data_IF_018194229474
#
_entry.id   IF_018194229474
#
_cell.length_a   1.000
_cell.length_b   1.000
_cell.length_c   1.000
_cell.angle_alpha   90.00
_cell.angle_beta   90.00
_cell.angle_gamma   90.00
#
_symmetry.space_group_name_H-M   'P 1'
#
loop_
_entity.id
_entity.type
_entity.pdbx_description
1 polymer ?
#
# COMPACT_ATOMS: atom_id res chain seq x y z
N UNK A 1 26.58 -46.98 -27.41
CA UNK A 1 27.75 -46.69 -27.14
C UNK A 1 28.10 -45.25 -26.86
N UNK A 2 28.90 -44.90 -25.59
CA UNK A 2 29.44 -43.71 -25.07
C UNK A 2 28.34 -42.89 -23.94
N UNK A 3 28.46 -43.21 -22.64
CA UNK A 3 28.10 -42.59 -21.40
C UNK A 3 29.40 -41.62 -20.64
N UNK A 4 29.21 -40.76 -19.99
CA UNK A 4 29.55 -40.02 -19.37
C UNK A 4 28.56 -38.68 -19.30
N UNK A 5 28.34 -38.54 -18.02
CA UNK A 5 28.75 -38.06 -16.53
C UNK A 5 28.87 -36.48 -16.40
N UNK A 6 28.30 -35.43 -15.04
CA UNK A 6 28.24 -36.06 -14.07
C UNK A 6 27.32 -34.20 -13.56
N UNK A 7 26.48 -34.02 -12.15
CA UNK A 7 25.97 -33.35 -12.10
C UNK A 7 26.81 -32.19 -11.98
N UNK A 8 26.27 -31.48 -11.38
CA UNK A 8 26.40 -30.13 -10.61
C UNK A 8 24.95 -28.51 -9.94
N UNK A 9 24.91 -28.82 -8.47
CA UNK A 9 23.58 -27.45 -8.56
C UNK A 9 24.85 -26.87 -8.44
N UNK A 10 24.08 -25.46 -8.54
CA UNK A 10 24.41 -24.39 -7.67
C UNK A 10 23.79 -23.48 -6.93
N UNK A 11 23.91 -23.35 -6.00
CA UNK A 11 23.04 -22.80 -4.90
C UNK A 11 23.66 -20.95 -4.90
N UNK A 12 21.97 -20.57 -4.77
CA UNK A 12 22.30 -18.86 -4.82
C UNK A 12 22.73 -18.52 -3.70
N UNK A 13 24.24 -17.76 -3.90
CA UNK A 13 24.73 -17.02 -2.41
C UNK A 13 24.38 -16.03 -2.65
N UNK A 14 24.02 -15.31 -1.12
CA UNK A 14 23.72 -14.30 -0.58
C UNK A 14 24.91 -13.21 -0.88
N UNK A 15 24.97 -11.64 -1.37
CA UNK A 15 25.99 -11.04 -1.64
C UNK A 15 25.69 -10.06 -0.22
N UNK A 16 26.03 -9.98 0.73
CA UNK A 16 26.33 -8.61 1.74
C UNK A 16 26.56 -7.41 1.27
N UNK A 17 26.03 -6.60 0.90
CA UNK A 17 26.18 -5.08 0.53
C UNK A 17 26.60 -4.30 1.87
N UNK A 18 28.29 -4.61 2.16
CA UNK A 18 28.41 -3.23 3.00
C UNK A 18 28.36 -1.82 2.84
N UNK A 19 27.67 -1.27 3.40
CA UNK A 19 27.87 0.48 3.04
C UNK A 19 28.64 1.04 4.29
N UNK A 20 29.61 1.38 3.70
CA UNK A 20 30.35 2.28 5.22
C UNK A 20 29.82 3.88 4.83
N UNK A 21 29.74 4.63 6.29
CA UNK A 21 29.88 5.66 6.58
C UNK A 21 28.53 6.77 7.06
N UNK A 22 28.56 6.26 8.45
CA UNK A 22 27.89 7.43 9.35
C UNK A 22 28.65 8.13 10.31
N UNK A 23 29.06 9.08 10.24
CA UNK A 23 29.95 9.93 10.96
C UNK A 23 28.81 10.44 12.07
N UNK A 24 29.20 10.39 13.79
CA UNK A 24 28.85 10.45 14.73
C UNK A 24 28.56 12.14 14.82
N UNK A 25 27.45 12.51 14.88
CA UNK A 25 27.30 13.85 15.12
C UNK A 25 27.11 13.72 16.90
N UNK A 26 27.50 14.26 17.35
CA UNK A 26 28.01 14.82 18.69
C UNK A 26 27.17 16.32 19.26
N UNK A 27 26.39 16.22 19.52
CA UNK A 27 26.05 17.45 20.06
C UNK A 27 26.50 18.39 21.32
N UNK A 28 27.55 19.11 21.44
CA UNK A 28 27.91 19.89 22.28
C UNK A 28 26.92 21.09 22.81
N UNK A 29 26.71 20.56 24.25
CA UNK A 29 25.97 21.97 24.89
C UNK A 29 26.88 22.74 25.55
N UNK A 30 27.08 23.93 25.47
CA UNK A 30 27.47 25.37 25.49
C UNK A 30 26.75 25.68 27.57
N UNK A 31 28.14 25.51 28.28
CA UNK A 31 27.98 26.00 29.95
C UNK A 31 27.54 27.38 29.87
N UNK A 32 26.70 28.03 30.54
CA UNK A 32 26.45 28.92 31.11
C UNK A 32 25.82 29.19 32.34
N UNK A 33 26.57 29.65 33.48
CA UNK A 33 26.75 29.99 34.98
C UNK A 33 26.18 30.89 35.24
N UNK A 34 24.91 31.04 36.07
CA UNK A 34 24.33 31.92 36.89
C UNK A 34 23.83 31.21 37.95
N UNK A 35 24.08 31.61 38.98
CA UNK A 35 24.02 31.18 40.49
C UNK A 35 22.17 31.75 40.90
N UNK A 36 21.78 30.88 42.18
CA UNK A 36 20.82 30.81 43.22
C UNK A 36 20.08 31.83 43.65
N UNK A 37 19.19 31.25 44.25
CA UNK A 37 18.67 30.36 44.93
C UNK A 37 17.99 29.68 45.59
N UNK A 38 17.84 28.89 46.34
CA UNK A 38 16.25 27.94 46.84
C UNK A 38 15.23 28.59 47.31
N UNK A 39 13.94 28.09 46.69
CA UNK A 39 12.82 27.97 48.10
C UNK A 39 12.20 26.58 47.72
N UNK A 40 11.93 25.88 48.79
CA UNK A 40 11.45 25.04 49.32
C UNK A 40 9.59 25.50 49.09
N UNK A 41 9.33 24.64 48.38
CA UNK A 41 7.66 24.79 48.18
C UNK A 41 6.89 23.27 47.39
N UNK A 42 6.31 22.90 48.80
CA UNK A 42 5.65 21.87 48.64
C UNK A 42 5.02 21.59 47.36
N UNK A 43 5.28 20.94 46.17
CA UNK A 43 3.85 20.67 45.09
C UNK A 43 2.68 20.17 45.26
N UNK A 44 1.78 20.45 45.76
CA UNK A 44 0.04 19.62 45.59
C UNK A 44 -0.36 19.06 44.55
N UNK A 45 -0.39 17.71 44.59
CA UNK A 45 -0.75 16.96 43.57
C UNK A 45 -1.29 17.52 42.40
N UNK A 46 -1.19 17.57 41.05
CA UNK A 46 -2.05 17.65 40.19
C UNK A 46 -3.05 16.46 39.68
N UNK A 47 -3.99 17.17 39.30
CA UNK A 47 -5.15 16.00 39.25
C UNK A 47 -4.42 14.97 38.19
N UNK A 48 -4.97 13.41 38.32
CA UNK A 48 -4.49 12.69 37.15
C UNK A 48 -5.59 13.01 35.74
N UNK A 49 -5.14 13.02 34.96
CA UNK A 49 -5.73 12.79 33.28
C UNK A 49 -6.54 11.33 33.58
N UNK A 50 -7.94 11.17 32.89
CA UNK A 50 -8.46 10.12 33.14
C UNK A 50 -8.56 9.24 32.15
N UNK A 51 -7.95 8.48 31.79
CA UNK A 51 -7.73 7.47 30.72
C UNK A 51 -6.31 6.41 30.69
N UNK A 52 -5.33 6.61 32.10
CA UNK A 52 -4.34 5.35 32.16
C UNK A 52 -4.58 4.70 32.89
N UNK A 53 -5.62 3.94 33.45
CA UNK A 53 -5.22 2.80 33.90
C UNK A 53 -4.97 1.77 33.01
N UNK A 54 -3.73 1.33 33.85
CA UNK A 54 -3.26 0.02 33.97
C UNK A 54 -3.53 -1.19 33.77
N UNK A 55 -4.32 -1.23 32.05
CA UNK A 55 -4.92 -2.60 31.80
C UNK A 55 -3.97 -3.95 31.96
N UNK A 56 -5.13 -4.94 32.75
CA UNK A 56 -4.67 -6.60 32.77
C UNK A 56 -4.32 -7.02 31.81
N UNK A 57 -2.68 -7.56 32.37
CA UNK A 57 -1.75 -8.04 31.12
C UNK A 57 -2.40 -9.20 31.78
N UNK A 58 -3.04 -9.88 30.22
CA UNK A 58 -3.82 -11.88 30.44
C UNK A 58 -2.64 -12.28 29.49
N UNK A 59 -1.84 -13.39 30.21
CA UNK A 59 -1.22 -14.34 29.26
C UNK A 59 -2.25 -15.44 28.81
N UNK A 60 -2.05 -15.64 27.53
CA UNK A 60 -2.85 -16.67 26.94
C UNK A 60 -2.53 -18.30 26.57
N UNK A 61 -2.64 -18.90 27.23
CA UNK A 61 -1.95 -20.64 26.49
C UNK A 61 -1.91 -20.74 25.19
N UNK A 62 -0.91 -21.09 24.65
CA UNK A 62 -0.59 -21.83 23.39
C UNK A 62 -2.48 -22.99 22.95
N UNK A 63 -3.26 -22.19 22.99
CA UNK A 63 -4.69 -22.63 22.31
C UNK A 63 -5.59 -21.79 21.74
N UNK A 64 -5.96 -22.18 20.96
CA UNK A 64 -6.96 -21.73 20.20
C UNK A 64 -8.21 -21.04 20.92
N UNK A 65 -8.97 -21.81 21.61
CA UNK A 65 -9.88 -21.95 22.16
C UNK A 65 -10.21 -20.67 23.34
N UNK A 66 -8.39 -21.20 24.25
CA UNK A 66 -8.10 -19.86 25.33
C UNK A 66 -7.91 -18.60 24.78
N UNK A 67 -7.47 -18.30 23.61
CA UNK A 67 -7.54 -17.17 22.54
C UNK A 67 -9.02 -16.28 22.88
N UNK A 68 -9.81 -17.28 21.87
CA UNK A 68 -11.29 -16.68 21.44
C UNK A 68 -12.14 -16.29 22.76
N UNK A 69 -11.76 -17.60 23.89
CA UNK A 69 -12.19 -17.12 25.19
C UNK A 69 -11.80 -15.37 25.98
N UNK A 70 -10.24 -15.34 26.05
CA UNK A 70 -9.73 -14.05 26.06
C UNK A 70 -10.26 -12.99 25.49
N UNK A 71 -10.53 -12.77 24.35
CA UNK A 71 -11.46 -11.62 23.64
C UNK A 71 -12.30 -11.78 24.22
N UNK A 72 -13.12 -12.40 24.12
CA UNK A 72 -14.67 -12.61 24.87
C UNK A 72 -14.61 -11.85 26.39
N UNK A 73 -13.37 -12.24 26.92
CA UNK A 73 -13.42 -11.62 28.53
C UNK A 73 -13.22 -10.36 28.35
N UNK A 74 -12.26 -9.60 27.72
CA UNK A 74 -11.65 -8.66 26.91
C UNK A 74 -12.85 -7.55 26.87
N UNK A 75 -13.61 -7.76 25.53
CA UNK A 75 -15.46 -7.21 25.58
C UNK A 75 -15.95 -6.84 26.74
N UNK A 76 -16.21 -8.27 27.53
CA UNK A 76 -16.90 -7.73 28.74
C UNK A 76 -16.60 -7.02 29.53
N UNK A 77 -15.25 -6.81 29.77
CA UNK A 77 -14.60 -5.90 31.29
C UNK A 77 -14.22 -5.10 30.30
N UNK A 78 -14.42 -4.09 29.19
CA UNK A 78 -14.03 -3.34 28.50
C UNK A 78 -12.34 -2.73 28.20
N UNK A 79 -12.28 -3.84 27.35
CA UNK A 79 -10.35 -3.77 27.01
C UNK A 79 -9.69 -5.18 28.02
N UNK A 80 -8.49 -5.20 27.05
CA UNK A 80 -7.80 -5.97 27.81
C UNK A 80 -6.20 -6.11 26.69
N UNK A 81 -4.94 -6.37 27.52
CA UNK A 81 -3.82 -6.43 27.09
C UNK A 81 -3.39 -8.11 27.00
N UNK A 82 -3.57 -8.46 25.90
CA UNK A 82 -3.84 -10.18 25.76
C UNK A 82 -2.13 -10.41 25.52
N UNK A 83 -1.30 -11.64 26.29
CA UNK A 83 0.26 -11.22 25.62
C UNK A 83 -0.10 -13.17 25.40
N UNK A 84 -0.01 -13.31 23.96
CA UNK A 84 0.21 -15.39 23.27
C UNK A 84 1.15 -15.45 23.88
N UNK A 85 0.98 -16.75 24.42
CA UNK A 85 2.58 -17.78 23.98
C UNK A 85 3.45 -17.57 23.27
N UNK A 86 4.96 -17.56 23.73
CA UNK A 86 5.48 -17.27 22.46
C UNK A 86 5.88 -18.15 21.33
N UNK A 87 6.22 -17.49 19.58
CA UNK A 87 6.05 -18.49 18.93
C UNK A 87 4.77 -19.78 18.86
N UNK A 88 3.67 -19.48 19.69
CA UNK A 88 2.66 -20.32 19.05
C UNK A 88 1.74 -20.27 17.87
N UNK A 89 1.62 -20.83 17.57
CA UNK A 89 0.39 -21.46 16.42
C UNK A 89 -1.17 -21.62 16.88
N UNK A 90 -1.77 -20.67 16.88
CA UNK A 90 -3.14 -20.81 17.37
C UNK A 90 -4.18 -20.87 16.05
N UNK A 91 -4.31 -22.20 15.97
CA UNK A 91 -4.96 -22.44 14.42
C UNK A 91 -6.45 -22.70 14.78
N UNK A 92 -7.30 -21.54 13.77
CA UNK A 92 -8.62 -21.77 13.92
C UNK A 92 -9.51 -22.75 12.85
N UNK A 93 -10.39 -23.50 13.20
CA UNK A 93 -10.76 -24.26 12.03
C UNK A 93 -12.30 -24.19 11.72
N UNK A 94 -13.04 -23.01 12.68
CA UNK A 94 -14.52 -22.71 12.16
C UNK A 94 -14.28 -20.57 13.06
N UNK A 95 -15.63 -21.00 12.38
CA UNK A 95 -15.81 -19.63 12.56
C UNK A 95 -16.38 -19.30 14.10
N UNK A 96 -16.08 -18.16 14.82
CA UNK A 96 -17.11 -17.80 15.56
C UNK A 96 -18.31 -17.85 15.79
N UNK A 97 -19.38 -18.26 16.45
CA UNK A 97 -21.27 -17.81 16.35
C UNK A 97 -21.05 -16.88 16.94
N UNK A 98 -20.83 -15.73 16.48
CA UNK A 98 -21.90 -14.53 17.54
C UNK A 98 -22.88 -13.68 16.37
N UNK A 99 -24.03 -13.86 17.55
CA UNK A 99 -24.84 -12.96 16.42
C UNK A 99 -24.74 -11.71 16.42
N UNK A 100 -23.94 -11.47 15.43
CA UNK A 100 -23.23 -9.34 14.96
C UNK A 100 -24.70 -8.93 14.76
N UNK A 101 -24.88 -8.15 16.22
CA UNK A 101 -25.91 -7.03 16.33
C UNK A 101 -26.41 -5.92 15.22
N UNK A 102 -25.29 -6.32 14.25
CA UNK A 102 -25.26 -5.12 13.13
C UNK A 102 -26.28 -4.43 12.52
N UNK A 103 -26.88 -3.42 12.18
CA UNK A 103 -27.94 -3.11 12.38
C UNK A 103 -27.60 -2.50 10.69
N UNK A 104 -26.42 -2.56 10.20
CA UNK A 104 -26.41 -1.57 8.57
C UNK A 104 -25.86 -0.16 8.75
N UNK A 105 -25.19 0.29 10.38
CA UNK A 105 -25.11 1.83 10.04
C UNK A 105 -23.62 2.36 9.58
N UNK A 106 -24.12 3.32 9.36
CA UNK A 106 -23.33 4.30 7.87
C UNK A 106 -22.82 4.14 6.73
N UNK A 107 -22.36 2.76 6.43
CA UNK A 107 -22.21 2.15 5.43
C UNK A 107 -23.66 2.80 4.37
N UNK A 108 -24.64 2.62 4.45
CA UNK A 108 -25.59 3.03 3.29
C UNK A 108 -25.62 4.52 3.19
N UNK A 109 -25.39 5.27 4.17
CA UNK A 109 -24.58 6.86 4.10
C UNK A 109 -23.85 7.20 2.89
N UNK A 110 -23.46 6.74 2.87
CA UNK A 110 -21.39 6.54 1.98
C UNK A 110 -21.58 6.10 0.25
N UNK A 111 -22.91 4.57 0.60
CA UNK A 111 -23.45 4.01 -0.51
C UNK A 111 -24.26 4.82 -1.02
N UNK A 112 -25.04 5.74 -0.36
CA UNK A 112 -26.51 5.75 -0.93
C UNK A 112 -25.96 7.23 -1.39
N UNK A 113 -25.19 8.14 -1.03
CA UNK A 113 -24.23 9.16 -1.88
C UNK A 113 -23.56 9.06 -2.88
N UNK A 114 -22.74 7.86 -2.62
CA UNK A 114 -22.25 7.66 -3.73
C UNK A 114 -22.78 7.21 -5.31
N UNK A 115 -24.27 6.67 -4.52
CA UNK A 115 -25.55 6.09 -6.10
C UNK A 115 -25.88 7.56 -6.40
N UNK A 116 -25.55 8.82 -5.79
CA UNK A 116 -26.42 10.19 -6.28
C UNK A 116 -24.99 10.50 -6.93
N UNK A 117 -23.75 10.56 -6.95
CA UNK A 117 -22.37 11.06 -7.97
C UNK A 117 -22.37 10.33 -8.97
N UNK A 118 -22.66 9.03 -8.73
CA UNK A 118 -22.13 8.22 -10.20
C UNK A 118 -22.91 7.23 -10.56
N UNK A 119 -24.23 7.38 -11.62
CA UNK A 119 -24.85 6.40 -12.01
C UNK A 119 -24.60 4.64 -12.07
N UNK A 120 -23.33 4.76 -12.48
CA UNK A 120 -22.63 3.87 -12.60
C UNK A 120 -22.05 2.64 -11.83
N UNK A 121 -21.78 3.03 -10.61
CA UNK A 121 -20.83 2.26 -9.61
C UNK A 121 -22.22 2.20 -8.35
N UNK A 122 -23.12 1.89 -8.81
CA UNK A 122 -24.46 2.16 -8.04
C UNK A 122 -25.31 1.24 -7.48
N UNK A 123 -24.40 -0.12 -8.18
CA UNK A 123 -25.42 -1.30 -7.56
C UNK A 123 -24.21 -2.45 -6.90
N UNK A 124 -23.79 -1.98 -5.73
CA UNK A 124 -23.14 -3.20 -5.41
C UNK A 124 -24.26 -3.99 -4.50
N UNK A 125 -23.95 -4.92 -4.72
CA UNK A 125 -25.26 -6.20 -4.66
C UNK A 125 -25.28 -6.30 -2.69
N UNK A 126 -26.54 -6.67 -2.83
CA UNK A 126 -26.89 -6.77 -1.20
C UNK A 126 -25.67 -7.54 -0.53
N UNK A 127 -25.05 -7.20 0.82
CA UNK A 127 -24.49 -7.74 1.27
C UNK A 127 -25.16 -8.91 1.97
N UNK A 128 -25.00 -9.98 1.77
CA UNK A 128 -25.51 -11.00 2.72
C UNK A 128 -24.74 -11.13 3.97
N UNK A 129 -25.47 -11.23 4.93
CA UNK A 129 -24.74 -10.71 6.27
C UNK A 129 -24.39 -12.41 6.81
N UNK A 130 -24.86 -13.38 6.11
CA UNK A 130 -24.23 -14.57 6.61
C UNK A 130 -22.82 -14.85 5.96
N UNK A 131 -22.28 -13.61 5.20
CA UNK A 131 -21.26 -14.05 4.55
C UNK A 131 -19.91 -13.25 5.09
N UNK A 132 -20.52 -12.68 6.35
CA UNK A 132 -20.14 -11.62 7.05
C UNK A 132 -19.09 -12.42 8.19
N UNK A 133 -18.58 -13.55 8.17
CA UNK A 133 -17.81 -14.26 9.38
C UNK A 133 -16.52 -14.08 9.50
N UNK A 134 -16.14 -13.81 11.25
CA UNK A 134 -14.72 -14.18 11.76
C UNK A 134 -14.17 -15.61 12.76
N UNK A 135 -13.46 -15.53 12.53
CA UNK A 135 -12.95 -16.76 13.57
C UNK A 135 -12.42 -16.26 14.73
N UNK A 136 -12.36 -15.15 15.22
CA UNK A 136 -12.55 -14.38 16.31
C UNK A 136 -13.98 -13.61 16.93
N UNK A 137 -13.74 -13.13 18.11
CA UNK A 137 -14.83 -12.77 18.26
C UNK A 137 -14.62 -11.12 17.71
N UNK A 138 -15.44 -10.35 17.37
CA UNK A 138 -15.60 -8.82 16.83
C UNK A 138 -14.90 -7.95 18.10
N UNK A 139 -14.32 -7.30 17.76
CA UNK A 139 -13.65 -6.22 18.54
C UNK A 139 -14.31 -5.11 18.69
N UNK A 140 -15.20 -4.82 19.99
CA UNK A 140 -15.95 -3.62 20.51
C UNK A 140 -15.50 -2.60 21.91
N UNK A 141 -14.06 -3.01 22.06
CA UNK A 141 -13.55 -2.45 23.27
C UNK A 141 -11.76 -2.61 22.96
N UNK A 142 -11.28 -1.69 23.68
CA UNK A 142 -9.77 -1.46 23.12
C UNK A 142 -8.77 -2.71 23.75
N UNK A 143 -8.35 -3.52 22.61
CA UNK A 143 -7.89 -4.49 22.90
C UNK A 143 -6.28 -4.69 22.28
N UNK A 144 -5.31 -4.80 23.03
CA UNK A 144 -3.61 -5.49 22.52
C UNK A 144 -3.42 -6.45 22.66
N UNK A 145 -2.78 -7.12 21.66
CA UNK A 145 -2.39 -8.52 21.38
C UNK A 145 -1.19 -7.91 20.92
N UNK A 146 -0.26 -8.78 22.05
CA UNK A 146 1.03 -8.99 22.21
C UNK A 146 1.78 -10.66 21.85
N UNK A 147 1.86 -11.21 20.31
CA UNK A 147 1.86 -12.01 19.77
C UNK A 147 3.20 -12.82 20.48
N UNK A 148 4.20 -12.22 20.93
CA UNK A 148 5.67 -12.68 21.21
C UNK A 148 6.27 -13.65 19.80
N UNK A 149 6.24 -13.33 18.88
CA UNK A 149 6.18 -13.84 17.46
C UNK A 149 5.39 -15.31 17.40
N UNK A 150 3.89 -15.24 17.89
CA UNK A 150 2.83 -16.71 17.52
C UNK A 150 2.10 -16.04 16.35
N UNK A 151 1.75 -17.37 15.75
CA UNK A 151 1.06 -16.99 14.01
C UNK A 151 -0.54 -17.56 14.68
N UNK A 152 -1.33 -16.63 14.21
CA UNK A 152 -2.55 -16.99 14.52
C UNK A 152 -2.90 -17.44 12.56
N UNK A 153 -3.90 -18.22 12.54
CA UNK A 153 -3.84 -19.14 11.36
C UNK A 153 -5.22 -20.14 11.34
N UNK A 154 -5.30 -19.76 10.05
CA UNK A 154 -6.61 -20.31 9.59
C UNK A 154 -6.19 -21.82 8.75
N UNK A 155 -6.81 -22.77 9.53
CA UNK A 155 -7.05 -24.43 8.74
C UNK A 155 -7.13 -24.57 7.40
N UNK A 156 -6.54 -25.10 6.57
CA UNK A 156 -6.44 -24.77 5.02
C UNK A 156 -8.10 -25.19 4.57
N UNK A 157 -8.16 -26.46 4.89
CA UNK A 157 -10.08 -26.78 4.16
C UNK A 157 -10.82 -26.39 5.34
N UNK A 158 -10.99 -25.23 6.19
CA UNK A 158 -11.43 -24.55 7.01
C UNK A 158 -12.52 -24.03 6.12
N UNK A 159 -13.90 -23.68 6.49
CA UNK A 159 -14.94 -22.38 5.25
C UNK A 159 -13.79 -20.99 5.57
N UNK A 160 -14.56 -20.20 4.66
CA UNK A 160 -14.07 -18.50 4.71
C UNK A 160 -14.77 -17.92 5.91
N UNK A 161 -13.42 -17.50 6.78
CA UNK A 161 -13.85 -16.49 7.73
C UNK A 161 -12.21 -15.91 7.72
N UNK A 162 -12.29 -14.39 8.49
CA UNK A 162 -11.22 -13.57 8.17
C UNK A 162 -10.69 -13.81 10.38
N UNK A 163 -9.66 -12.97 10.35
CA UNK A 163 -9.49 -12.96 11.75
C UNK A 163 -10.05 -12.37 12.35
N UNK A 164 -10.12 -10.68 12.10
CA UNK A 164 -10.55 -9.85 12.64
C UNK A 164 -11.64 -9.25 12.40
N UNK A 165 -12.79 -8.63 12.92
CA UNK A 165 -13.25 -7.38 12.49
C UNK A 165 -13.47 -6.82 13.82
N UNK A 166 -12.81 -5.24 13.80
CA UNK A 166 -12.81 -4.05 14.03
C UNK A 166 -13.94 -3.67 14.20
N UNK A 167 -14.91 -3.10 15.38
CA UNK A 167 -16.15 -2.29 15.43
C UNK A 167 -16.25 -1.08 15.03
N UNK A 168 -17.39 -0.47 15.35
CA UNK A 168 -17.39 1.11 15.70
C UNK A 168 -17.47 1.50 16.83
N UNK A 169 -16.23 2.37 17.33
CA UNK A 169 -15.74 2.45 18.14
C UNK A 169 -14.94 1.61 19.13
N UNK A 170 -14.02 0.58 18.55
CA UNK A 170 -13.67 -0.38 18.69
C UNK A 170 -11.67 0.00 18.58
N UNK A 171 -10.70 -0.35 19.36
CA UNK A 171 -9.82 -0.35 19.17
C UNK A 171 -9.16 -1.63 19.04
N UNK A 172 -8.27 -2.07 17.77
CA UNK A 172 -7.32 -2.93 18.14
C UNK A 172 -6.03 -2.50 17.73
N UNK A 173 -5.10 -3.42 18.68
CA UNK A 173 -3.58 -3.05 18.22
C UNK A 173 -2.99 -4.71 18.37
N UNK A 174 -2.15 -4.42 17.21
CA UNK A 174 -1.79 -5.92 17.19
C UNK A 174 0.02 -5.91 17.11
N UNK A 175 0.64 -6.61 17.52
CA UNK A 175 1.90 -6.60 17.57
C UNK A 175 2.49 -7.85 17.64
N UNK A 176 3.66 -7.71 16.79
CA UNK A 176 4.82 -9.01 16.78
C UNK A 176 4.36 -10.08 16.76
N UNK A 177 3.72 -10.26 15.92
CA UNK A 177 2.30 -12.03 14.99
C UNK A 177 2.56 -12.11 13.49
N UNK A 178 1.95 -13.26 13.24
CA UNK A 178 1.92 -13.59 12.12
C UNK A 178 0.17 -14.05 11.77
N UNK A 179 -0.50 -13.27 10.61
CA UNK A 179 -1.42 -13.77 10.94
C UNK A 179 -1.36 -14.26 9.26
N UNK A 180 -1.58 -16.01 9.02
CA UNK A 180 -1.64 -16.51 8.12
C UNK A 180 -2.80 -17.16 7.34
N UNK A 181 -3.25 -17.24 6.55
CA UNK A 181 -3.91 -17.81 5.63
C UNK A 181 -5.69 -17.44 6.14
N UNK A 182 -5.68 -16.21 5.95
CA UNK A 182 -7.01 -15.56 6.25
C UNK A 182 -7.90 -15.61 5.22
N UNK A 183 -9.11 -15.96 4.77
CA UNK A 183 -9.87 -16.09 4.18
C UNK A 183 -11.40 -15.52 4.23
N UNK A 184 -11.62 -14.21 3.33
CA UNK A 184 -13.23 -14.04 3.38
C UNK A 184 -13.93 -13.62 2.55
N UNK A 185 -15.46 -14.32 2.27
CA UNK A 185 -16.24 -14.30 1.21
C UNK A 185 -16.29 -12.75 1.07
N UNK A 186 -15.82 -11.53 1.97
CA UNK A 186 -16.34 -10.69 1.23
C UNK A 186 -14.95 -9.91 1.95
N UNK A 187 -14.83 -8.42 2.30
CA UNK A 187 -13.56 -7.40 2.42
C UNK A 187 -12.93 -8.32 3.59
N UNK A 188 -11.67 -8.10 3.29
CA UNK A 188 -10.53 -8.35 4.34
C UNK A 188 -10.32 -9.31 4.59
N UNK A 189 -9.23 -10.25 3.91
CA UNK A 189 -9.02 -11.85 4.00
C UNK A 189 -8.53 -11.82 5.67
N UNK A 190 -7.95 -11.16 6.27
CA UNK A 190 -7.22 -11.57 7.70
C UNK A 190 -8.05 -10.63 8.76
N UNK A 191 -8.33 -9.06 8.10
CA UNK A 191 -8.64 -7.98 9.03
C UNK A 191 -9.61 -7.37 8.26
N UNK A 192 -10.51 -6.57 8.74
CA UNK A 192 -11.15 -5.62 8.58
C UNK A 192 -11.97 -4.39 9.56
N UNK A 193 -11.31 -3.52 9.52
CA UNK A 193 -11.39 -2.13 10.30
C UNK A 193 -12.77 -1.62 9.40
N UNK A 194 -13.83 -1.57 10.49
CA UNK A 194 -15.20 -0.61 9.49
C UNK A 194 -14.74 0.48 9.91
N UNK A 195 -15.82 1.87 9.62
CA UNK A 195 -15.94 2.99 10.03
C UNK A 195 -16.02 3.54 11.09
N UNK A 196 -15.16 4.32 11.90
CA UNK A 196 -15.55 4.49 13.58
C UNK A 196 -14.42 3.85 13.90
N UNK A 197 -13.70 2.60 13.48
CA UNK A 197 -12.85 1.66 14.23
C UNK A 197 -11.77 2.11 13.71
N UNK A 198 -11.04 1.80 15.05
CA UNK A 198 -9.20 2.14 15.08
C UNK A 198 -8.32 0.77 15.11
N UNK A 199 -7.44 0.52 14.29
CA UNK A 199 -6.05 -0.32 14.42
C UNK A 199 -4.83 0.38 14.54
N UNK A 200 -3.79 -0.38 15.27
CA UNK A 200 -2.40 -0.73 14.97
C UNK A 200 -1.68 -1.39 15.05
N UNK A 201 -0.89 -1.80 13.65
CA UNK A 201 -0.45 -2.88 12.94
C UNK A 201 0.81 -2.63 13.19
N UNK A 202 1.76 -3.35 14.41
CA UNK A 202 3.65 -3.13 14.48
C UNK A 202 4.03 -4.32 14.62
N UNK A 203 4.70 -4.58 13.81
CA UNK A 203 5.79 -5.71 13.20
C UNK A 203 5.10 -7.20 13.40
N UNK A 204 4.03 -6.98 12.70
CA UNK A 204 3.19 -7.79 11.83
C UNK A 204 3.42 -8.53 10.48
N UNK A 205 3.43 -9.36 11.09
CA UNK A 205 3.25 -10.59 8.84
C UNK A 205 2.22 -10.95 8.65
N UNK A 206 1.25 -10.44 7.40
CA UNK A 206 0.25 -11.14 6.91
C UNK A 206 0.50 -11.27 5.69
N UNK A 207 0.32 -12.80 6.05
CA UNK A 207 0.67 -13.89 4.58
C UNK A 207 -0.23 -15.12 3.95
N UNK A 208 -0.38 -14.77 2.77
CA UNK A 208 -1.52 -15.91 2.29
C UNK A 208 -2.87 -15.63 2.20
N UNK A 209 -3.38 -14.27 2.74
CA UNK A 209 -4.47 -14.23 3.01
C UNK A 209 -5.55 -13.74 1.76
N UNK A 210 -6.60 -14.10 1.62
CA UNK A 210 -7.37 -13.69 0.49
C UNK A 210 -8.71 -12.91 0.51
N UNK A 211 -9.14 -12.26 0.32
CA UNK A 211 -10.72 -11.91 0.12
C UNK A 211 -11.40 -12.28 -1.19
N UNK A 212 -12.53 -12.63 -1.32
CA UNK A 212 -13.39 -13.50 -2.56
C UNK A 212 -14.43 -12.22 -3.15
N UNK A 213 -14.69 -10.55 -2.07
CA UNK A 213 -15.12 -10.04 -2.68
C UNK A 213 -15.57 -9.36 -3.74
N UNK A 214 -16.33 -9.59 -4.83
CA UNK A 214 -16.27 -9.27 -6.35
C UNK A 214 -16.28 -7.90 -6.97
N UNK A 215 -16.56 -6.86 -5.52
CA UNK A 215 -16.22 -5.36 -5.91
C UNK A 215 -15.72 -4.70 -4.68
N UNK A 216 -14.77 -5.62 -3.33
CA UNK A 216 -14.49 -4.87 -2.21
C UNK A 216 -12.69 -5.17 -2.80
N UNK A 217 -12.41 -5.72 -1.26
CA UNK A 217 -10.83 -5.96 -1.53
C UNK A 217 -10.33 -6.40 -0.16
N UNK A 218 -9.13 -5.97 -0.21
CA UNK A 218 -7.96 -6.04 1.04
C UNK A 218 -7.86 -7.32 0.94
N UNK A 219 -7.33 -8.22 0.53
CA UNK A 219 -6.81 -9.55 0.50
C UNK A 219 -5.74 -10.02 1.75
N UNK A 220 -5.23 -8.98 2.47
CA UNK A 220 -4.93 -9.11 3.88
C UNK A 220 -5.63 -8.28 4.62
N UNK A 221 -5.41 -7.38 4.35
CA UNK A 221 -6.77 -6.18 5.20
C UNK A 221 -7.41 -5.33 4.50
N UNK A 222 -8.66 -4.66 4.91
CA UNK A 222 -9.25 -3.91 4.76
C UNK A 222 -9.86 -3.04 5.88
N UNK A 223 -9.10 -1.55 5.45
CA UNK A 223 -9.63 -0.14 6.55
C UNK A 223 -10.61 0.21 5.46
N UNK A 224 -11.66 1.11 6.67
CA UNK A 224 -12.27 1.65 6.34
C UNK A 224 -12.66 2.70 7.59
N UNK A 225 -11.77 2.36 8.65
CA UNK A 225 -11.39 3.30 9.93
C UNK A 225 -10.38 4.43 10.07
N UNK A 226 -9.43 4.15 10.75
CA UNK A 226 -8.10 4.90 11.05
C UNK A 226 -7.09 3.74 11.29
N UNK A 227 -6.17 3.36 10.24
CA UNK A 227 -5.50 2.34 10.57
C UNK A 227 -3.58 3.19 10.74
N UNK A 228 -3.23 2.72 11.53
CA UNK A 228 -1.69 2.71 11.48
C UNK A 228 -0.97 1.22 11.37
N UNK A 229 -0.31 1.21 10.50
CA UNK A 229 0.74 -0.12 9.90
C UNK A 229 2.03 0.58 10.26
N UNK A 230 2.90 -0.04 11.08
CA UNK A 230 4.19 0.30 10.67
C UNK A 230 5.32 -1.08 11.25
N UNK A 231 6.30 -0.89 10.13
CA UNK A 231 7.57 -2.53 10.44
C UNK A 231 7.19 -3.53 10.27
N UNK A 232 5.47 -3.66 9.19
CA UNK A 232 4.90 -4.82 9.02
C UNK A 232 5.11 -5.23 7.53
N UNK A 233 4.69 -6.69 7.53
CA UNK A 233 5.30 -7.23 5.87
C UNK A 233 3.99 -7.74 5.86
N UNK A 234 3.46 -7.83 4.27
CA UNK A 234 2.88 -8.21 3.36
C UNK A 234 2.79 -9.72 2.35
N UNK A 235 2.60 -10.49 2.79
CA UNK A 235 3.17 -11.48 1.42
C UNK A 235 2.29 -12.35 1.07
N UNK A 236 2.13 -11.86 -0.68
CA UNK A 236 0.64 -13.36 -1.15
C UNK A 236 -0.09 -13.40 -1.00
N UNK A 237 -0.70 -11.83 -0.34
CA UNK A 237 -2.43 -11.99 -0.06
C UNK A 237 -3.14 -11.54 -1.57
N UNK A 238 -3.94 -11.48 -1.42
CA UNK A 238 -4.97 -11.77 -2.88
C UNK A 238 -6.28 -11.11 -2.63
N UNK A 239 -6.59 -9.98 -3.53
CA UNK A 239 -7.96 -9.66 -3.73
C UNK A 239 -8.35 -10.48 -5.16
N UNK A 240 -9.00 -11.23 -4.79
CA UNK A 240 -8.95 -12.52 -5.80
C UNK A 240 -10.90 -12.70 -6.70
N UNK A 241 -11.71 -11.48 -5.96
CA UNK A 241 -12.79 -11.51 -6.31
C UNK A 241 -12.68 -10.66 -7.95
N UNK A 242 -13.77 -10.82 -9.10
CA UNK A 242 -13.71 -10.14 -9.92
C UNK A 242 -12.90 -8.68 -10.50
N UNK A 243 -13.81 -7.81 -9.39
CA UNK A 243 -12.55 -6.52 -9.19
C UNK A 243 -11.97 -6.18 -7.95
N UNK A 244 -11.85 -7.45 -7.62
CA UNK A 244 -10.85 -6.97 -6.37
C UNK A 244 -10.07 -5.80 -6.19
N UNK A 245 -9.96 -5.20 -5.26
CA UNK A 245 -8.42 -4.26 -4.85
C UNK A 245 -8.20 -4.55 -3.95
N UNK A 246 -6.48 -3.85 -3.50
CA UNK A 246 -5.79 -3.78 -2.60
C UNK A 246 -5.65 -5.60 -2.37
N UNK A 247 -4.75 -5.93 -3.26
CA UNK A 247 -4.12 -7.09 -2.86
C UNK A 247 -3.43 -7.42 -0.89
N UNK A 248 -2.48 -6.52 -1.15
CA UNK A 248 -1.89 -6.87 0.33
C UNK A 248 -3.31 -6.11 1.22
N UNK A 249 -3.22 -4.69 1.25
CA UNK A 249 -4.04 -3.92 2.05
C UNK A 249 -5.03 -2.72 1.05
N UNK A 250 -6.33 -2.82 1.20
CA UNK A 250 -7.40 -1.64 0.99
C UNK A 250 -7.35 -0.73 1.84
N UNK A 251 -7.28 0.44 1.52
CA UNK A 251 -7.77 1.60 1.86
C UNK A 251 -9.30 2.36 1.93
N UNK A 252 -10.10 2.58 2.32
CA UNK A 252 -11.41 3.41 1.88
C UNK A 252 -11.35 4.45 3.49
N UNK A 253 -10.38 4.00 4.16
CA UNK A 253 -10.30 5.39 4.98
C UNK A 253 -9.23 6.17 5.39
N UNK A 254 -8.88 5.86 6.54
CA UNK A 254 -7.36 6.75 6.99
C UNK A 254 -6.59 5.83 7.39
N UNK A 255 -5.26 5.63 6.53
CA UNK A 255 -4.14 4.89 6.06
C UNK A 255 -2.98 5.88 6.87
N UNK A 256 -1.82 5.48 7.24
CA UNK A 256 -0.98 5.66 8.10
C UNK A 256 0.36 4.73 7.80
N UNK A 257 0.60 4.74 7.19
CA UNK A 257 1.82 3.63 6.23
C UNK A 257 3.09 3.49 6.40
N UNK A 258 3.88 2.91 7.46
CA UNK A 258 5.62 3.26 7.60
C UNK A 258 6.26 1.97 7.61
N UNK A 259 7.25 1.97 7.28
CA UNK A 259 8.54 0.69 7.16
C UNK A 259 8.05 0.07 6.72
N UNK A 260 7.51 -0.35 6.40
CA UNK A 260 6.87 -1.61 5.65
C UNK A 260 6.92 -2.26 4.43
N UNK A 261 6.68 -4.01 4.26
CA UNK A 261 6.96 -4.41 2.90
C UNK A 261 5.84 -5.02 2.34
N UNK A 262 5.72 -4.65 1.17
CA UNK A 262 4.51 -5.41 0.40
C UNK A 262 4.65 -5.94 -0.57
N UNK A 263 4.67 -7.58 -0.81
CA UNK A 263 5.68 -8.74 -1.94
C UNK A 263 4.65 -9.50 -2.17
N UNK A 264 4.50 -9.81 -3.71
CA UNK A 264 3.67 -10.64 -4.54
C UNK A 264 2.50 -10.58 -3.93
N UNK A 265 1.74 -9.89 -3.58
CA UNK A 265 0.86 -9.51 -3.21
C UNK A 265 -0.20 -9.54 -4.59
N UNK A 266 -1.19 -9.74 -4.61
CA UNK A 266 -2.46 -9.81 -6.03
C UNK A 266 -3.59 -9.35 -6.43
N UNK A 267 -4.18 -8.10 -6.71
CA UNK A 267 -5.77 -7.86 -7.24
C UNK A 267 -6.14 -7.85 -8.71
N UNK A 268 -7.11 -8.24 -8.79
CA UNK A 268 -7.81 -8.53 -10.30
C UNK A 268 -8.08 -7.13 -10.36
N UNK A 269 -8.23 -6.17 -10.00
CA UNK A 269 -8.81 -4.96 -10.18
C UNK A 269 -7.56 -3.89 -10.00
N UNK A 270 -7.28 -3.49 -9.06
CA UNK A 270 -5.81 -2.22 -8.78
C UNK A 270 -5.81 -2.44 -7.36
N UNK A 271 -4.44 -1.74 -7.04
CA UNK A 271 -3.45 -1.73 -6.10
C UNK A 271 -2.85 -3.71 -5.22
N UNK A 272 -1.84 -4.05 -6.29
CA UNK A 272 -1.54 -5.15 -5.91
C UNK A 272 -0.86 -5.48 -4.72
N UNK A 273 0.13 -4.38 -4.42
CA UNK A 273 -0.07 -3.72 -3.27
C UNK A 273 -0.76 -3.28 -1.61
N UNK A 274 -0.95 -1.94 -2.40
CA UNK A 274 -1.98 -0.84 -1.51
C UNK A 274 -2.80 -0.46 -2.67
N UNK A 275 -4.24 -0.62 -2.30
CA UNK A 275 -5.21 -0.01 -2.80
C UNK A 275 -6.08 1.18 -2.19
N UNK A 276 -5.64 2.46 -2.32
CA UNK A 276 -6.02 3.45 -1.88
C UNK A 276 -7.31 4.04 -2.80
N UNK A 277 -8.97 3.69 -2.16
CA UNK A 277 -9.73 4.00 -2.70
C UNK A 277 -11.07 4.84 -2.03
N UNK A 278 -11.33 6.44 -2.87
CA UNK A 278 -12.02 7.01 -1.40
C UNK A 278 -11.43 7.74 0.28
N UNK A 279 -10.00 7.58 -0.10
CA UNK A 279 -9.76 7.33 1.31
C UNK A 279 -8.27 8.46 1.11
N UNK A 280 -7.91 8.58 2.55
CA UNK A 280 -6.65 9.27 2.42
C UNK A 280 -5.70 8.00 2.87
N UNK A 281 -4.15 8.67 2.45
CA UNK A 281 -3.22 7.44 2.85
C UNK A 281 -1.91 8.61 2.73
N UNK A 282 -1.61 7.99 3.91
CA UNK A 282 0.26 8.62 3.76
C UNK A 282 0.99 7.44 3.97
N UNK A 283 2.02 7.30 2.95
CA UNK A 283 3.14 6.07 2.97
C UNK A 283 4.62 6.32 3.05
N UNK A 284 5.73 5.91 3.75
CA UNK A 284 6.46 6.53 4.44
C UNK A 284 7.59 5.20 4.10
N UNK A 285 8.88 5.41 3.70
CA UNK A 285 9.46 4.14 3.66
C UNK A 285 9.36 3.00 3.72
N UNK A 286 8.45 2.76 2.55
CA UNK A 286 8.04 0.94 2.24
C UNK A 286 8.40 1.09 0.90
N UNK A 287 8.47 -0.46 1.06
CA UNK A 287 8.83 -1.21 -0.29
C UNK A 287 7.71 -1.87 -0.93
N UNK A 288 7.30 -2.07 -2.09
CA UNK A 288 6.13 -2.60 -2.48
C UNK A 288 7.10 -3.54 -3.80
N UNK A 289 6.97 -4.78 -4.38
CA UNK A 289 7.62 -5.32 -4.73
C UNK A 289 7.03 -6.77 -5.08
N UNK A 290 7.32 -7.09 -6.57
CA UNK A 290 6.31 -8.06 -7.42
C UNK A 290 5.01 -8.18 -6.88
N UNK A 291 4.52 -7.08 -6.98
CA UNK A 291 3.01 -7.49 -6.77
C UNK A 291 2.35 -6.96 -8.25
N UNK A 292 1.23 -7.76 -8.40
CA UNK A 292 0.27 -7.85 -9.67
C UNK A 292 -1.15 -7.44 -9.63
N UNK A 293 -1.05 -6.26 -10.45
CA UNK A 293 -2.92 -5.83 -10.39
C UNK A 293 -3.25 -5.64 -11.70
N UNK A 294 -4.92 -5.69 -11.97
CA UNK A 294 -5.18 -4.74 -13.39
C UNK A 294 -4.64 -3.33 -13.28
N UNK A 295 -4.79 -2.68 -12.30
CA UNK A 295 -4.32 -1.53 -12.52
C UNK A 295 -2.93 -1.16 -11.35
N UNK A 296 -2.19 -0.71 -11.35
CA UNK A 296 -0.65 -0.07 -10.18
C UNK A 296 -0.80 -1.04 -9.43
N UNK A 297 0.31 -1.92 -10.49
CA UNK A 297 1.12 -3.51 -9.45
C UNK A 297 1.66 -3.24 -8.36
N UNK A 298 2.41 -2.37 -7.68
CA UNK A 298 2.54 -1.74 -6.34
C UNK A 298 1.27 -1.04 -5.68
N UNK A 299 1.20 0.20 -6.30
CA UNK A 299 0.01 1.23 -5.44
C UNK A 299 -0.69 1.60 -6.25
N UNK A 300 -1.96 1.93 -5.79
CA UNK A 300 -3.34 2.83 -6.55
C UNK A 300 -3.79 3.37 -5.80
N UNK A 301 -4.50 4.64 -6.38
CA UNK A 301 -4.89 5.42 -5.70
C UNK A 301 -6.09 6.01 -6.60
N UNK A 302 -7.46 5.43 -6.58
CA UNK A 302 -8.31 5.95 -7.14
C UNK A 302 -9.62 6.85 -6.34
N UNK A 303 -10.13 8.00 -7.00
CA UNK A 303 -10.82 9.20 -6.24
C UNK A 303 -10.22 9.27 -4.88
N UNK A 304 -9.40 8.97 -4.65
CA UNK A 304 -8.44 9.55 -3.08
C UNK A 304 -7.35 10.44 -3.35
N UNK A 305 -6.77 10.86 -1.90
CA UNK A 305 -5.84 11.39 -1.64
C UNK A 305 -4.72 10.51 -1.19
N UNK A 306 -3.37 10.11 -1.75
CA UNK A 306 -2.34 9.62 -1.32
C UNK A 306 -1.14 10.33 -1.43
N UNK A 307 -0.03 10.71 -0.25
CA UNK A 307 0.82 11.21 -0.10
C UNK A 307 2.23 9.66 -0.14
N UNK A 308 2.78 9.68 -0.49
CA UNK A 308 4.03 9.00 -0.99
C UNK A 308 5.04 9.19 -0.93
N UNK A 309 5.99 8.80 0.19
CA UNK A 309 7.62 9.46 0.35
C UNK A 309 8.48 8.40 0.82
N UNK A 310 10.02 8.41 0.37
CA UNK A 310 11.04 7.39 0.62
C UNK A 310 10.69 6.20 0.43
N UNK A 311 10.54 5.91 -1.12
CA UNK A 311 8.88 5.15 -0.80
C UNK A 311 9.62 3.82 -2.16
N UNK A 312 10.17 2.63 -2.25
CA UNK A 312 10.28 1.97 -3.24
C UNK A 312 9.40 1.22 -4.24
N UNK A 313 9.13 0.98 -5.49
CA UNK A 313 7.95 0.72 -6.24
C UNK A 313 8.65 -0.39 -7.36
N UNK A 314 9.34 -1.80 -6.91
CA UNK A 314 10.20 -2.29 -7.44
C UNK A 314 9.68 -3.89 -8.58
N UNK A 315 9.81 -3.60 -9.13
CA UNK A 315 9.23 -5.30 -10.13
C UNK A 315 7.85 -5.49 -10.45
N UNK A 316 7.05 -4.94 -9.71
CA UNK A 316 5.62 -4.76 -10.11
C UNK A 316 4.88 -4.59 -11.49
N UNK A 317 3.62 -5.81 -11.54
CA UNK A 317 3.27 -5.83 -12.97
C UNK A 317 2.14 -5.65 -13.03
N UNK A 318 1.48 -4.67 -13.84
CA UNK A 318 0.37 -4.43 -14.11
C UNK A 318 -0.67 -4.34 -15.85
N UNK A 319 -1.79 -4.34 -15.95
CA UNK A 319 -2.12 -3.78 -16.91
C UNK A 319 -1.89 -2.96 -17.60
N UNK A 320 -2.23 -1.42 -16.45
CA UNK A 320 -1.60 -0.39 -16.61
C UNK A 320 -0.94 0.30 -15.38
N UNK A 321 -0.25 1.01 -15.58
CA UNK A 321 0.37 1.55 -14.17
C UNK A 321 1.62 0.49 -13.45
N UNK A 322 2.63 -0.41 -13.93
CA UNK A 322 3.05 -1.37 -13.59
C UNK A 322 4.03 -0.88 -12.21
N UNK A 323 3.67 -0.02 -11.94
CA UNK A 323 4.26 0.23 -10.56
C UNK A 323 3.13 1.27 -9.98
N UNK A 324 2.78 2.15 -10.33
CA UNK A 324 1.84 2.73 -9.58
C UNK A 324 0.66 3.05 -10.89
N UNK A 325 -0.52 3.34 -10.30
CA UNK A 325 -1.75 4.03 -11.11
C UNK A 325 -2.49 5.05 -10.37
N UNK A 326 -2.60 6.13 -10.77
CA UNK A 326 -3.58 7.35 -10.41
C UNK A 326 -4.86 7.63 -11.46
N UNK A 327 -5.99 7.80 -10.35
CA UNK A 327 -7.12 7.57 -11.42
C UNK A 327 -8.03 8.68 -10.96
N UNK A 328 -8.37 10.11 -11.12
CA UNK A 328 -9.73 10.68 -10.60
C UNK A 328 -9.05 11.04 -9.27
N UNK A 329 -7.43 11.15 -8.86
CA UNK A 329 -6.93 11.18 -7.64
C UNK A 329 -6.20 12.36 -7.70
N UNK A 330 -5.52 12.43 -6.39
CA UNK A 330 -4.30 13.80 -5.89
C UNK A 330 -2.98 12.15 -5.38
N UNK A 331 -2.25 12.37 -5.72
CA UNK A 331 -1.20 11.50 -6.07
C UNK A 331 0.40 12.23 -6.23
N UNK A 332 0.64 12.62 -4.57
CA UNK A 332 1.87 13.16 -4.18
C UNK A 332 2.94 12.47 -3.87
N UNK A 333 4.34 12.43 -4.73
CA UNK A 333 5.06 11.40 -4.25
C UNK A 333 6.56 12.17 -4.25
N UNK A 334 7.14 11.49 -3.72
CA UNK A 334 8.67 12.44 -3.44
C UNK A 334 9.75 11.51 -3.05
N UNK A 335 10.97 11.74 -3.46
CA UNK A 335 12.11 10.80 -2.83
C UNK A 335 11.75 8.58 -3.41
N UNK A 336 11.25 8.96 -4.64
CA UNK A 336 10.73 7.70 -4.84
C UNK A 336 11.48 6.65 -5.71
N UNK A 337 12.05 5.29 -5.25
CA UNK A 337 12.28 4.74 -6.82
C UNK A 337 11.26 3.73 -7.17
N UNK A 338 10.89 4.37 -8.48
CA UNK A 338 10.11 3.11 -9.41
C UNK A 338 11.08 2.72 -10.51
N UNK A 339 11.37 1.40 -9.85
CA UNK A 339 12.27 0.63 -10.92
C UNK A 339 11.71 -0.75 -11.35
N UNK A 340 12.18 -1.15 -12.63
CA UNK A 340 12.08 -2.57 -13.35
C UNK A 340 10.42 -2.91 -13.43
N UNK A 341 9.82 -2.52 -13.28
CA UNK A 341 8.24 -2.44 -13.39
C UNK A 341 7.73 -2.38 -14.64
N UNK A 342 6.96 -3.61 -15.13
CA UNK A 342 6.35 -4.12 -16.54
C UNK A 342 4.87 -3.61 -16.39
N UNK A 343 4.74 -3.24 -17.52
CA UNK A 343 2.60 -2.96 -18.09
C UNK A 343 2.25 -3.52 -19.23
N UNK A 344 1.12 -3.98 -19.44
CA UNK A 344 1.16 -5.06 -20.79
C UNK A 344 -0.13 -3.61 -21.68
N UNK A 345 -0.46 -2.95 -21.31
CA UNK A 345 -1.09 -1.82 -21.76
C UNK A 345 -0.67 0.05 -21.65
N UNK A 346 -0.88 0.88 -19.88
CA UNK A 346 -0.03 1.56 -20.70
C UNK A 346 0.77 2.18 -19.30
N UNK A 347 1.51 2.89 -18.99
CA UNK A 347 2.85 3.53 -17.60
C UNK A 347 3.37 2.39 -17.31
N UNK A 348 4.79 1.96 -17.86
CA UNK A 348 5.58 0.72 -17.07
C UNK A 348 5.36 1.02 -15.91
N UNK A 349 6.10 2.24 -15.23
CA UNK A 349 6.40 3.06 -14.14
C UNK A 349 5.52 2.91 -13.67
N UNK A 350 4.75 4.31 -14.45
CA UNK A 350 3.65 5.32 -13.91
C UNK A 350 2.18 5.32 -14.73
N UNK A 351 1.07 5.22 -14.14
CA UNK A 351 -0.20 6.43 -14.70
C UNK A 351 -0.79 6.93 -14.17
N UNK A 352 -1.07 7.92 -14.75
CA UNK A 352 -1.97 9.08 -14.04
C UNK A 352 -3.13 9.19 -14.89
N UNK A 353 -4.57 9.09 -14.81
CA UNK A 353 -5.46 9.49 -15.76
C UNK A 353 -6.68 10.39 -14.72
N UNK A 354 -6.84 11.56 -15.59
CA UNK A 354 -7.79 12.74 -14.82
C UNK A 354 -7.15 13.03 -13.50
N UNK A 355 -5.70 12.93 -13.18
CA UNK A 355 -5.44 13.12 -11.88
C UNK A 355 -4.40 14.13 -11.49
N UNK A 356 -4.02 14.77 -10.37
CA UNK A 356 -2.86 15.22 -10.04
C UNK A 356 -1.76 14.44 -9.91
N UNK A 357 -0.43 14.37 -10.48
CA UNK A 357 0.75 13.85 -10.13
C UNK A 357 1.48 14.53 -9.87
N UNK A 358 2.40 15.35 -9.13
CA UNK A 358 3.63 15.83 -8.73
C UNK A 358 4.48 14.73 -7.99
N UNK A 359 5.97 14.66 -8.81
CA UNK A 359 6.80 13.35 -8.32
C UNK A 359 8.18 14.39 -7.84
N UNK A 360 8.37 14.34 -6.96
CA UNK A 360 9.84 15.56 -6.95
C UNK A 360 10.60 14.22 -6.38
N UNK A 361 12.31 15.33 -6.49
CA UNK A 361 12.94 13.79 -6.26
C UNK A 361 13.74 12.81 -6.29
N UNK A 362 12.57 12.07 -7.34
CA UNK A 362 12.66 10.94 -7.70
C UNK A 362 12.92 10.36 -8.62
N UNK A 363 13.47 9.20 -8.58
CA UNK A 363 13.80 8.17 -10.02
C UNK A 363 12.99 6.72 -10.66
N UNK A 364 12.37 7.40 -11.99
CA UNK A 364 11.93 6.52 -12.76
C UNK A 364 12.50 5.72 -13.81
N UNK A 365 13.19 4.37 -13.87
CA UNK A 365 14.26 4.00 -14.39
C UNK A 365 13.75 2.03 -14.71
N UNK A 366 14.25 1.59 -15.74
CA UNK A 366 13.72 0.74 -16.55
C UNK A 366 12.68 -0.25 -16.30
N UNK A 367 11.33 0.58 -16.66
CA UNK A 367 10.28 0.55 -16.28
C UNK A 367 9.60 -0.02 -18.25
N UNK A 368 8.77 -0.77 -18.28
CA UNK A 368 9.04 -1.93 -19.35
C UNK A 368 7.55 -1.52 -19.43
N UNK A 369 6.75 -0.99 -20.57
CA UNK A 369 5.26 -1.23 -21.29
C UNK A 369 5.21 -1.54 -22.74
N UNK A 370 4.67 -2.79 -22.92
CA UNK A 370 3.58 -2.99 -24.15
C UNK A 370 3.01 -1.96 -24.65
N UNK A 371 2.57 -1.08 -24.37
CA UNK A 371 1.73 -0.09 -25.14
C UNK A 371 2.99 1.47 -24.85
N UNK A 372 2.20 2.23 -24.41
CA UNK A 372 2.44 3.34 -24.45
C UNK A 372 3.22 4.24 -22.92
N UNK A 373 4.13 5.15 -23.12
CA UNK A 373 4.21 5.92 -21.95
C UNK A 373 5.04 5.01 -20.65
N UNK A 374 6.29 4.50 -21.44
CA UNK A 374 6.99 3.71 -20.33
C UNK A 374 7.43 3.91 -18.96
N UNK A 375 7.94 4.86 -18.85
CA UNK A 375 8.01 5.61 -17.33
C UNK A 375 6.94 6.09 -17.03
N UNK A 376 6.09 7.00 -17.52
CA UNK A 376 4.75 7.58 -17.54
C UNK A 376 4.26 8.14 -18.44
N UNK A 377 3.03 7.68 -18.12
CA UNK A 377 1.97 7.72 -19.05
C UNK A 377 0.91 8.52 -18.30
N UNK A 378 0.63 9.94 -18.50
CA UNK A 378 -0.09 10.83 -18.04
C UNK A 378 -1.69 11.04 -19.75
N UNK A 379 -2.60 10.85 -18.96
CA UNK A 379 -3.95 11.38 -19.62
C UNK A 379 -4.87 12.52 -19.30
N UNK A 380 -5.41 13.34 -19.71
CA UNK A 380 -5.98 13.95 -18.89
C UNK A 380 -5.59 14.72 -17.46
N UNK A 381 -4.26 14.76 -17.40
CA UNK A 381 -3.82 14.84 -16.04
C UNK A 381 -2.92 15.84 -15.77
N UNK A 382 -2.59 16.28 -14.66
CA UNK A 382 -1.89 17.44 -14.42
C UNK A 382 -0.59 17.17 -14.05
N UNK A 383 0.56 16.76 -14.57
CA UNK A 383 2.11 16.17 -14.34
C UNK A 383 2.82 16.84 -14.20
N UNK A 384 3.57 17.06 -13.07
CA UNK A 384 4.37 17.80 -12.73
C UNK A 384 5.94 16.90 -11.93
N UNK A 385 7.00 16.52 -12.67
CA UNK A 385 8.07 15.77 -12.96
C UNK A 385 8.92 16.94 -12.10
N UNK A 386 9.79 16.95 -11.20
CA UNK A 386 10.64 18.13 -10.75
C UNK A 386 11.77 17.55 -9.84
N UNK A 387 13.28 18.04 -10.02
CA UNK A 387 14.52 17.40 -9.30
C UNK A 387 14.17 15.64 -9.63
N UNK A 388 13.75 14.92 -10.97
CA UNK A 388 13.63 13.44 -10.95
C UNK A 388 14.61 13.47 -12.07
N UNK A 389 14.79 11.75 -12.37
CA UNK A 389 15.14 11.45 -12.98
C UNK A 389 14.07 9.81 -13.74
N UNK A 390 14.27 10.13 -15.12
CA UNK A 390 13.07 9.53 -15.61
C UNK A 390 13.84 8.76 -16.94
N UNK A 391 14.34 7.56 -16.67
CA UNK A 391 15.59 7.23 -17.15
C UNK A 391 15.46 5.55 -18.04
N UNK A 392 15.95 5.17 -19.10
CA UNK A 392 16.36 3.48 -19.51
C UNK A 392 14.45 3.20 -19.26
N UNK A 393 13.56 3.72 -19.74
CA UNK A 393 12.33 3.03 -19.94
C UNK A 393 11.94 2.55 -21.40
N UNK A 394 11.35 1.81 -21.29
CA UNK A 394 11.58 0.97 -22.74
C UNK A 394 9.51 0.50 -22.78
N UNK A 395 9.13 1.13 -24.32
CA UNK A 395 7.87 1.46 -24.84
C UNK A 395 7.76 0.38 -25.94
N UNK A 396 7.38 -0.95 -25.67
CA UNK A 396 7.71 -2.17 -26.51
C UNK A 396 6.56 -2.19 -27.71
N UNK A 397 6.04 -1.98 -28.40
CA UNK A 397 4.74 -2.75 -29.29
C UNK A 397 4.98 -2.06 -30.70
N UNK A 398 3.85 -2.15 -31.81
CA UNK A 398 3.92 -1.62 -32.63
C UNK A 398 3.03 -0.33 -32.77
N UNK A 399 2.18 0.29 -31.74
CA UNK A 399 2.05 1.77 -31.92
C UNK A 399 3.06 2.34 -30.73
N UNK A 400 3.84 1.81 -29.93
CA UNK A 400 4.51 2.35 -29.02
C UNK A 400 5.60 3.51 -28.74
N UNK A 401 5.46 4.55 -28.36
CA UNK A 401 5.14 5.83 -27.85
C UNK A 401 5.67 6.16 -26.83
N UNK A 402 6.61 7.35 -26.55
CA UNK A 402 6.50 8.01 -25.21
C UNK A 402 7.75 6.84 -24.16
N UNK A 403 8.84 6.53 -24.51
CA UNK A 403 9.36 5.65 -23.79
C UNK A 403 9.74 5.82 -22.31
N UNK A 404 9.90 7.74 -21.94
CA UNK A 404 10.25 8.47 -20.94
C UNK A 404 8.86 8.47 -20.77
N UNK A 405 7.92 9.77 -21.29
CA UNK A 405 7.03 10.12 -20.88
C UNK A 405 5.90 10.35 -21.96
N UNK A 406 4.54 10.07 -22.20
CA UNK A 406 3.60 10.18 -22.40
C UNK A 406 2.64 11.20 -22.03
N UNK A 407 2.27 12.25 -22.47
CA UNK A 407 1.49 13.44 -22.13
C UNK A 407 -0.05 13.14 -23.02
N UNK A 408 -0.83 12.98 -22.70
CA UNK A 408 -2.29 13.18 -23.79
C UNK A 408 -3.20 14.18 -22.82
N UNK A 409 -4.40 15.04 -24.02
CA UNK A 409 -5.48 15.89 -23.41
C UNK A 409 -5.24 16.48 -21.33
N UNK A 410 -3.79 17.00 -21.23
CA UNK A 410 -3.85 17.81 -20.13
C UNK A 410 -2.27 18.76 -20.16
N UNK A 411 -1.73 18.38 -18.98
CA UNK A 411 -0.45 19.38 -18.69
C UNK A 411 0.63 18.55 -18.24
N UNK A 412 2.11 18.68 -18.86
CA UNK A 412 3.11 18.27 -18.42
C UNK A 412 4.08 19.45 -17.82
N UNK A 413 4.52 19.26 -16.56
CA UNK A 413 5.86 20.56 -16.31
C UNK A 413 6.75 19.60 -15.79
N UNK A 414 7.53 20.12 -16.85
CA UNK A 414 9.30 19.29 -16.15
C UNK A 414 10.33 20.34 -15.64
N UNK A 415 10.49 19.88 -14.42
CA UNK A 415 11.79 21.48 -14.09
C UNK A 415 12.97 20.92 -13.31
N UNK A 416 14.19 21.25 -13.54
CA UNK A 416 15.34 20.45 -12.93
C UNK A 416 15.44 19.54 -13.16
N UNK A 417 14.72 18.45 -14.45
CA UNK A 417 14.75 16.86 -14.12
C UNK A 417 15.44 16.59 -15.75
N UNK A 418 15.73 15.10 -15.57
CA UNK A 418 16.09 14.62 -16.97
C UNK A 418 15.34 13.50 -17.36
N UNK A 419 15.59 13.63 -18.61
CA UNK A 419 14.43 12.64 -19.34
C UNK A 419 15.64 11.84 -20.06
N UNK A 420 16.08 10.75 -19.72
CA UNK A 420 17.76 10.44 -20.49
C UNK A 420 17.82 8.64 -21.12
N UNK A 421 17.85 8.58 -22.10
CA UNK A 421 17.74 6.54 -22.15
C UNK A 421 16.64 6.31 -22.61
N UNK A 422 15.86 6.84 -22.89
CA UNK A 422 14.05 5.88 -22.82
C UNK A 422 14.38 5.56 -24.59
N UNK A 423 13.43 4.28 -24.60
CA UNK A 423 13.38 3.91 -25.80
C UNK A 423 12.07 3.77 -25.84
N UNK A 424 11.34 3.73 -27.32
CA UNK A 424 10.62 3.32 -28.00
C UNK A 424 9.80 2.92 -29.11
N UNK A 425 9.27 1.67 -29.57
CA UNK A 425 9.26 1.26 -30.61
C UNK A 425 9.03 2.34 -31.63
N UNK A 426 8.15 3.15 -31.67
CA UNK A 426 7.88 4.57 -32.40
C UNK A 426 8.29 5.90 -32.14
N UNK A 427 8.84 6.33 -32.73
CA UNK A 427 9.00 7.93 -32.12
C UNK A 427 7.85 8.92 -31.83
N UNK A 428 7.85 9.79 -30.85
CA UNK A 428 9.85 9.73 -30.32
C UNK A 428 9.93 8.89 -28.56
N UNK A 429 11.11 8.22 -28.05
CA UNK A 429 11.86 7.91 -27.12
C UNK A 429 11.43 8.45 -26.27
N UNK A 430 11.55 9.90 -26.14
CA UNK A 430 11.49 10.47 -24.71
C UNK A 430 10.39 11.33 -24.51
N UNK A 431 9.95 12.24 -25.10
CA UNK A 431 8.59 12.90 -24.92
C UNK A 431 7.84 12.84 -25.53
N UNK A 432 6.65 12.24 -25.43
CA UNK A 432 4.98 12.42 -26.64
C UNK A 432 4.16 13.46 -25.79
N UNK A 433 4.13 14.61 -26.81
CA UNK A 433 2.80 15.20 -26.27
C UNK A 433 1.43 15.09 -27.23
N UNK A 434 0.87 14.52 -27.29
CA UNK A 434 -1.00 14.69 -28.26
C UNK A 434 -1.84 15.67 -27.47
N UNK A 435 -2.19 16.65 -27.82
CA UNK A 435 -2.97 17.89 -27.56
C UNK A 435 -2.73 17.70 -26.15
N UNK A 436 -1.52 17.81 -25.58
CA UNK A 436 -1.36 18.21 -24.28
C UNK A 436 -0.21 19.44 -23.94
N UNK A 437 -0.35 19.93 -23.16
CA UNK A 437 0.79 21.25 -23.00
C UNK A 437 1.66 20.61 -22.01
N UNK A 438 2.91 20.77 -22.98
CA UNK A 438 4.03 19.99 -22.48
C UNK A 438 5.06 21.60 -21.84
N UNK A 439 5.77 21.76 -20.64
CA UNK A 439 6.59 22.74 -20.94
C UNK A 439 8.07 22.01 -19.73
N UNK A 440 9.29 22.41 -20.51
CA UNK A 440 10.18 22.22 -19.97
C UNK A 440 10.95 23.49 -19.66
N UNK A 441 11.46 23.09 -18.31
CA UNK A 441 12.29 24.44 -18.03
C UNK A 441 13.68 24.60 -18.92
N UNK A 442 14.69 25.43 -18.50
CA UNK A 442 16.40 25.96 -18.93
C UNK A 442 17.08 24.57 -18.42
N UNK A 443 16.75 24.84 -17.14
CA UNK A 443 17.30 23.26 -16.78
C UNK A 443 17.41 22.06 -16.88
N UNK A 444 15.92 21.70 -17.05
CA UNK A 444 16.24 20.15 -17.67
C UNK A 444 16.31 20.15 -18.87
N UNK A 445 17.08 18.46 -18.92
CA UNK A 445 17.49 17.95 -20.08
C UNK A 445 16.92 17.13 -20.34
N UNK A 446 16.39 16.63 -22.07
CA UNK A 446 15.89 15.92 -22.64
C UNK A 446 16.94 15.11 -23.38
N UNK A 447 18.02 14.08 -23.98
CA UNK A 447 18.74 13.36 -24.00
C UNK A 447 18.98 12.35 -24.12
N UNK A 448 19.41 11.95 -25.54
CA UNK A 448 20.37 9.59 -25.82
C UNK A 448 18.74 8.93 -25.82
N UNK A 449 17.30 9.59 -25.86
CA UNK A 449 16.34 9.25 -25.85
C UNK A 449 16.71 8.56 -27.65
N UNK A 450 16.16 7.14 -27.78
CA UNK A 450 15.58 5.88 -28.93
C UNK A 450 14.26 6.19 -29.49
N UNK A 451 13.74 6.46 -30.76
CA UNK A 451 14.64 7.14 -32.20
C UNK A 451 14.86 8.27 -31.94
N UNK A 452 14.28 9.03 -31.27
CA UNK A 452 14.19 10.29 -31.05
C UNK A 452 13.82 11.03 -30.01
N UNK A 453 14.46 12.20 -29.41
CA UNK A 453 13.77 12.71 -28.13
C UNK A 453 12.41 13.38 -27.64
N UNK A 454 11.60 14.23 -28.60
CA UNK A 454 10.55 14.67 -28.92
C UNK A 454 9.83 15.05 -30.12
N UNK A 455 10.53 15.02 -31.09
CA UNK A 455 9.93 14.96 -32.71
C UNK A 455 8.98 14.03 -33.07
N UNK A 456 8.31 14.12 -33.65
CA UNK A 456 6.81 13.37 -33.85
C UNK A 456 5.59 13.42 -33.09
N UNK A 457 6.18 14.27 -32.00
CA UNK A 457 5.05 15.10 -31.18
C UNK A 457 3.70 15.55 -31.43
N UNK A 458 2.55 15.84 -31.89
CA UNK A 458 1.06 16.06 -32.29
C UNK A 458 1.39 17.74 -32.01
N UNK A 459 1.84 18.20 -30.82
CA UNK A 459 2.11 19.06 -30.51
C UNK A 459 3.75 19.63 -30.27
N UNK A 460 4.64 20.57 -30.80
CA UNK A 460 5.46 21.06 -30.82
C UNK A 460 6.23 21.36 -29.39
N UNK A 461 7.04 20.55 -28.45
CA UNK A 461 7.84 20.60 -27.64
C UNK A 461 8.73 21.55 -27.41
N UNK A 462 8.68 22.80 -27.19
CA UNK A 462 9.96 23.67 -26.73
C UNK A 462 10.94 23.00 -25.79
N UNK A 463 12.35 23.30 -25.90
CA UNK A 463 13.50 23.20 -25.28
C UNK A 463 13.93 21.40 -24.89
N UNK A 464 12.72 20.96 -25.78
CA UNK A 464 13.58 19.37 -25.51
C UNK A 464 14.72 18.57 -26.32
N UNK A 465 15.34 19.17 -27.10
CA UNK A 465 16.20 18.57 -28.05
C UNK A 465 17.72 19.04 -27.71
N UNK A 466 17.77 19.75 -26.33
CA UNK A 466 19.41 20.02 -25.41
C UNK A 466 19.67 19.05 -24.47
#
# INVERSE_FOLDING_TARGET
MGAAGVAGVAAAADRDISLPGLGRLTATAQDDDRTTPERDGAERGRPDTPGTGKREVVSVPCDAAKLVAALVAANAEGGAELRLAPKCRYTLSEAFHETDQYDGGIRDAREAADAAETPGDADAPPHNPADDTAGLPAIYQPITIDGAGATIAREAQAAAFRFFTVRDGGELTLRDLELHNGRSAIEGGSVHVVHGATAVVERVTVTQSTSLSPEGGGGGIFNDGNMVVTDSTFIGNSASGAAGKGGGLLNGGVLTLKRSEFHRNSANGYGGGLGNYRGAAEVESTTFAQNSAGQGGGLASFSARTKVYDTELLHNTAQIGGGAANSDAVLVMRTMTIRGNTSTVNGGGISTVQGLLPLDDSVVEGNITHGIGAGIYAAKSNLLVRGSDVTANEAVGVTSKGGGIYATQGSAAIYTSKVTRNAATLKPGGIFGEHAQVKIDDESVVVENEPINCEGSAVPIAHCFR
#
